data_IF_329716112724
#
_entry.id   IF_329716112724
#
_cell.length_a   1.000
_cell.length_b   1.000
_cell.length_c   1.000
_cell.angle_alpha   90.00
_cell.angle_beta   90.00
_cell.angle_gamma   90.00
#
_symmetry.space_group_name_H-M   'P 1'
#
loop_
_entity.id
_entity.type
_entity.pdbx_description
1 polymer ?
#
# COMPACT_ATOMS: atom_id res chain seq x y z
N UNK A 1 7.14 8.90 -24.20
CA UNK A 1 6.94 9.72 -22.43
C UNK A 1 5.56 9.79 -22.96
N UNK A 2 4.90 9.78 -23.78
CA UNK A 2 3.76 10.51 -23.99
C UNK A 2 2.48 9.03 -23.26
N UNK A 3 2.74 8.49 -22.83
CA UNK A 3 1.81 7.06 -22.38
C UNK A 3 1.31 6.95 -20.53
N UNK A 4 1.92 7.65 -20.15
CA UNK A 4 1.37 7.58 -18.67
C UNK A 4 0.94 8.32 -18.08
N UNK A 5 0.64 9.81 -18.36
CA UNK A 5 -0.69 10.54 -17.96
C UNK A 5 -1.59 10.21 -18.37
N UNK A 6 -2.35 9.23 -19.18
CA UNK A 6 -3.48 8.71 -19.96
C UNK A 6 -4.08 7.59 -19.05
N UNK A 7 -2.94 7.33 -18.23
CA UNK A 7 -3.50 6.22 -17.39
C UNK A 7 -4.48 6.11 -16.11
N UNK A 8 -4.89 5.68 -15.81
CA UNK A 8 -6.23 5.65 -14.34
C UNK A 8 -4.95 6.09 -13.21
N UNK A 9 -5.26 7.06 -12.58
CA UNK A 9 -4.10 6.89 -11.03
C UNK A 9 -3.62 6.20 -10.68
N UNK A 10 -4.54 5.38 -10.07
CA UNK A 10 -4.80 3.08 -9.74
C UNK A 10 -3.31 2.52 -10.60
N UNK A 11 -4.13 3.01 -11.99
CA UNK A 11 -2.80 1.98 -12.29
C UNK A 11 -1.48 2.61 -12.66
N UNK A 12 -1.50 4.02 -12.19
CA UNK A 12 0.32 4.73 -12.73
C UNK A 12 0.80 3.75 -11.28
N UNK A 13 0.39 3.43 -10.31
CA UNK A 13 1.18 2.63 -9.24
C UNK A 13 1.79 1.62 -9.48
N UNK A 14 1.32 1.27 -10.65
CA UNK A 14 2.27 -0.02 -11.56
C UNK A 14 3.80 0.25 -11.58
N UNK A 15 4.23 1.30 -11.82
CA UNK A 15 5.17 1.97 -12.42
C UNK A 15 5.99 1.88 -11.08
N UNK A 16 7.36 1.53 -10.61
CA UNK A 16 7.97 1.78 -9.24
C UNK A 16 8.43 2.89 -9.34
N UNK A 17 8.60 4.02 -10.60
CA UNK A 17 9.31 5.54 -10.28
C UNK A 17 7.77 6.63 -9.84
N UNK A 18 6.64 6.12 -10.07
CA UNK A 18 5.53 6.73 -9.45
C UNK A 18 5.43 6.31 -7.87
N UNK A 19 5.35 4.99 -7.48
CA UNK A 19 5.26 5.16 -6.20
C UNK A 19 6.55 5.43 -5.75
N UNK A 20 8.21 5.60 -6.19
CA UNK A 20 9.09 6.38 -5.37
C UNK A 20 8.78 7.85 -5.32
N UNK A 21 8.20 8.75 -6.28
CA UNK A 21 8.18 9.93 -6.41
C UNK A 21 7.01 10.26 -5.08
N UNK A 22 6.52 9.30 -4.59
CA UNK A 22 5.45 9.40 -3.41
C UNK A 22 5.67 9.77 -2.38
N UNK A 23 7.45 9.51 -2.14
CA UNK A 23 7.96 9.22 -0.78
C UNK A 23 8.41 11.30 -0.53
N UNK A 24 7.82 11.68 -0.34
CA UNK A 24 8.06 12.94 0.02
C UNK A 24 8.70 13.08 1.59
N UNK A 25 9.50 13.94 2.08
CA UNK A 25 10.04 13.87 3.10
C UNK A 25 10.87 12.54 4.03
N UNK A 26 10.91 11.85 3.00
CA UNK A 26 11.03 10.10 3.94
C UNK A 26 12.56 10.38 3.92
N UNK A 27 12.66 9.85 5.94
CA UNK A 27 14.39 10.75 6.02
C UNK A 27 14.76 9.20 5.72
N UNK A 28 15.10 8.69 5.45
CA UNK A 28 15.86 7.25 5.15
C UNK A 28 16.31 7.36 3.76
N UNK A 29 17.23 7.77 3.18
CA UNK A 29 17.85 8.18 1.82
C UNK A 29 19.24 7.44 1.94
N UNK A 30 20.35 8.35 0.96
CA UNK A 30 21.74 7.49 1.08
C UNK A 30 22.07 6.71 2.57
N UNK A 31 22.53 5.76 1.91
CA UNK A 31 23.58 4.60 2.91
C UNK A 31 22.17 3.87 3.85
N UNK A 32 20.80 4.15 3.58
CA UNK A 32 19.78 3.24 4.21
C UNK A 32 19.51 2.29 3.52
N UNK A 33 18.88 0.80 3.72
CA UNK A 33 18.08 -0.40 3.44
C UNK A 33 16.55 -0.24 2.50
N UNK A 34 16.02 1.13 3.64
CA UNK A 34 14.46 1.54 2.89
C UNK A 34 14.52 2.96 2.66
N UNK A 35 15.22 2.71 1.46
CA UNK A 35 15.48 4.05 0.38
C UNK A 35 13.93 4.41 0.18
N UNK A 36 13.97 5.74 -0.64
CA UNK A 36 12.36 5.46 -1.61
C UNK A 36 12.51 4.74 -2.74
N UNK A 37 13.59 4.17 -3.09
CA UNK A 37 13.54 3.08 -4.32
C UNK A 37 13.37 1.97 -4.13
N UNK A 38 13.70 1.36 -3.18
CA UNK A 38 13.47 -0.01 -2.22
C UNK A 38 12.22 -0.25 -1.85
N UNK A 39 11.83 0.69 -1.40
CA UNK A 39 10.24 0.48 -0.97
C UNK A 39 9.45 0.42 -1.75
N UNK A 40 9.63 1.58 -3.14
CA UNK A 40 8.82 1.49 -4.40
C UNK A 40 8.98 0.13 -5.01
N UNK A 41 10.41 -0.47 -4.92
CA UNK A 41 10.58 -2.06 -5.21
C UNK A 41 10.01 -2.92 -4.84
N UNK A 42 9.71 -2.81 -3.39
CA UNK A 42 8.82 -3.67 -2.71
C UNK A 42 7.45 -3.36 -2.77
N UNK A 43 6.56 -2.91 -3.59
CA UNK A 43 5.94 -2.27 -3.77
C UNK A 43 4.87 -1.40 -2.73
N UNK A 44 5.85 -0.08 -1.93
CA UNK A 44 5.31 0.81 -0.92
C UNK A 44 4.93 1.77 -1.55
N UNK A 45 4.11 2.61 -1.28
CA UNK A 45 3.83 4.18 -1.68
C UNK A 45 4.10 4.62 -0.35
N UNK A 46 4.15 6.07 -0.05
CA UNK A 46 4.26 6.97 1.19
C UNK A 46 2.70 7.28 1.42
N UNK A 47 2.44 7.33 2.64
CA UNK A 47 1.11 7.32 2.95
C UNK A 47 0.83 7.80 4.51
N UNK A 48 1.57 9.35 4.68
CA UNK A 48 1.62 9.84 6.02
C UNK A 48 0.55 10.39 6.65
N UNK A 49 0.32 10.58 7.95
CA UNK A 49 -0.46 11.68 9.05
C UNK A 49 0.25 12.17 9.40
N UNK A 50 -0.39 13.40 10.33
CA UNK A 50 0.11 13.80 11.26
C UNK A 50 0.88 13.49 12.76
N UNK A 51 0.17 12.12 12.34
CA UNK A 51 0.92 11.65 13.73
C UNK A 51 1.32 10.77 13.32
N UNK A 52 1.75 9.74 12.20
CA UNK A 52 2.64 8.83 11.64
C UNK A 52 3.10 9.39 10.53
N UNK A 53 4.35 9.92 10.10
CA UNK A 53 4.74 10.58 9.07
C UNK A 53 5.76 9.69 8.14
N UNK A 54 5.86 7.80 9.03
CA UNK A 54 6.60 7.34 7.89
C UNK A 54 5.66 6.44 7.65
N UNK A 55 4.28 6.29 7.27
CA UNK A 55 3.77 5.50 7.14
C UNK A 55 3.64 5.07 5.29
N UNK A 56 4.10 3.91 5.02
CA UNK A 56 4.20 3.12 4.12
C UNK A 56 3.46 2.19 4.02
N UNK A 57 2.22 2.09 2.48
CA UNK A 57 1.01 1.45 2.24
C UNK A 57 1.66 0.89 0.76
N UNK A 58 1.33 -0.68 0.92
CA UNK A 58 1.98 -1.50 -0.67
C UNK A 58 0.72 -0.97 -1.25
N UNK A 59 1.07 -0.54 -2.36
CA UNK A 59 -0.35 -0.19 -3.84
C UNK A 59 -1.02 -1.33 -3.98
N UNK A 60 -0.59 -2.51 -3.61
CA UNK A 60 -1.55 -3.64 -4.13
C UNK A 60 -2.08 -4.72 -3.09
N UNK A 61 -1.29 -5.10 -1.89
CA UNK A 61 -2.49 -5.53 -0.71
C UNK A 61 -3.11 -4.67 0.12
N UNK A 62 -2.68 -3.28 -0.20
CA UNK A 62 -3.29 -2.33 1.10
C UNK A 62 -2.60 -2.30 2.56
N UNK A 63 -1.64 -3.66 2.96
CA UNK A 63 -1.07 -3.56 4.08
C UNK A 63 -0.18 -1.99 3.96
N UNK A 64 -0.47 -1.38 5.46
CA UNK A 64 0.47 -0.47 6.01
C UNK A 64 1.67 -0.86 7.16
N UNK A 65 2.14 -0.38 6.71
CA UNK A 65 3.55 -0.53 7.76
C UNK A 65 4.05 0.88 8.21
N UNK A 66 4.65 1.34 9.96
CA UNK A 66 5.14 2.54 9.89
C UNK A 66 6.03 1.58 11.56
N UNK A 67 6.72 2.86 11.15
CA UNK A 67 8.21 2.47 12.60
C UNK A 67 9.25 1.80 11.82
N UNK A 68 10.00 2.76 10.56
CA UNK A 68 10.79 2.41 9.65
C UNK A 68 12.00 2.30 10.39
N UNK A 69 13.29 1.51 10.36
CA UNK A 69 14.26 1.28 10.52
C UNK A 69 15.28 1.78 9.64
N UNK A 70 16.76 2.62 9.20
CA UNK A 70 17.25 2.33 8.29
C UNK A 70 17.75 1.32 8.13
N UNK A 71 17.92 0.85 8.46
CA UNK A 71 18.32 -1.01 8.24
C UNK A 71 17.19 -2.03 7.68
N UNK A 72 16.06 -2.19 7.83
CA UNK A 72 15.25 -2.35 7.16
C UNK A 72 15.05 -2.57 5.75
N UNK A 73 15.16 -4.24 5.31
CA UNK A 73 14.20 -3.94 4.09
C UNK A 73 12.81 -4.35 3.79
N UNK A 74 12.59 -3.11 3.16
CA UNK A 74 11.30 -3.53 2.25
C UNK A 74 10.46 -4.87 1.81
N UNK A 75 11.28 -5.37 1.09
CA UNK A 75 10.69 -6.48 0.70
C UNK A 75 10.36 -7.54 1.42
N UNK A 76 12.04 -7.93 2.62
CA UNK A 76 11.19 -9.15 3.31
C UNK A 76 10.31 -8.47 4.29
N UNK A 77 10.51 -6.58 4.97
CA UNK A 77 8.90 -6.66 5.76
C UNK A 77 7.85 -6.84 5.02
N UNK A 78 7.71 -6.82 3.94
CA UNK A 78 6.77 -7.20 3.62
C UNK A 78 6.38 -8.40 3.08
N UNK A 79 6.84 -9.24 2.95
CA UNK A 79 6.97 -10.63 2.94
C UNK A 79 6.71 -11.19 4.03
N UNK A 80 6.83 -10.89 5.23
CA UNK A 80 6.57 -10.82 6.40
C UNK A 80 5.58 -10.79 7.44
N UNK A 81 5.02 -9.58 6.85
CA UNK A 81 3.27 -8.91 7.20
C UNK A 81 2.36 -9.32 6.19
N UNK A 82 2.85 -9.90 4.85
CA UNK A 82 1.80 -10.37 3.92
C UNK A 82 2.28 -11.55 2.79
N UNK A 83 3.08 -11.91 2.52
CA UNK A 83 3.51 -13.01 1.87
C UNK A 83 2.38 -13.58 1.21
N UNK A 84 1.42 -13.85 1.40
CA UNK A 84 0.44 -14.15 -0.07
C UNK A 84 -0.06 -12.76 -1.13
N UNK A 85 0.61 -11.52 -0.59
CA UNK A 85 0.68 -10.34 -1.45
C UNK A 85 0.91 -10.89 -3.33
N UNK A 86 -0.34 -10.78 -4.04
CA UNK A 86 -0.20 -11.10 -5.43
C UNK A 86 0.82 -10.54 -6.23
N UNK A 87 1.40 -9.22 -5.97
CA UNK A 87 1.98 -8.17 -6.51
C UNK A 87 3.58 -8.80 -6.01
N UNK A 88 4.33 -9.88 -4.83
CA UNK A 88 5.27 -10.67 -4.52
C UNK A 88 5.57 -11.49 -5.70
N UNK A 89 4.13 -12.25 -6.09
CA UNK A 89 4.19 -13.50 -6.49
C UNK A 89 4.49 -13.20 -8.31
N UNK A 90 4.72 -11.75 -8.60
CA UNK A 90 5.00 -11.65 -9.67
C UNK A 90 6.34 -12.62 -10.58
N UNK A 91 6.16 -13.09 -11.55
CA UNK A 91 7.64 -13.42 -12.79
C UNK A 91 7.71 -12.36 -13.47
N UNK A 92 6.98 -11.85 -13.82
CA UNK A 92 7.41 -10.51 -14.70
C UNK A 92 7.42 -9.19 -14.09
N UNK A 93 8.09 -8.05 -14.08
CA UNK A 93 7.87 -6.92 -13.96
C UNK A 93 6.82 -6.06 -14.81
N UNK A 94 5.67 -5.56 -14.13
CA UNK A 94 4.43 -5.07 -14.67
C UNK A 94 4.23 -4.12 -16.20
N UNK A 95 5.81 -3.98 -16.62
CA UNK A 95 5.80 -3.62 -18.05
C UNK A 95 5.95 -4.18 -19.21
N UNK A 96 6.00 -5.71 -18.82
CA UNK A 96 6.12 -6.60 -18.94
C UNK A 96 5.09 -7.93 -19.04
N UNK A 97 4.19 -7.17 -18.40
CA UNK A 97 2.89 -8.17 -18.50
C UNK A 97 1.54 -8.34 -19.71
N UNK A 98 1.54 -9.46 -20.21
CA UNK A 98 0.20 -9.33 -20.94
C UNK A 98 -1.18 -8.63 -20.44
N UNK A 99 -2.13 -8.34 -21.22
CA UNK A 99 -3.21 -7.15 -21.01
C UNK A 99 -3.67 -8.34 -19.88
N UNK A 100 -4.16 -9.58 -20.68
CA UNK A 100 -4.76 -11.11 -19.33
C UNK A 100 -3.86 -11.66 -18.04
N UNK A 101 -2.83 -11.39 -18.32
CA UNK A 101 -2.05 -11.13 -16.88
C UNK A 101 -2.26 -9.95 -16.19
N UNK A 102 -2.55 -8.87 -17.06
CA UNK A 102 -2.39 -7.44 -15.98
C UNK A 102 -4.51 -7.82 -15.37
N UNK A 103 -4.95 -7.96 -16.50
CA UNK A 103 -6.31 -7.72 -15.53
C UNK A 103 -6.59 -8.97 -14.89
N UNK A 104 -5.92 -10.06 -14.57
CA UNK A 104 -5.66 -10.66 -13.27
C UNK A 104 -5.19 -9.83 -12.26
N UNK A 105 -4.14 -9.36 -12.44
CA UNK A 105 -3.50 -8.79 -11.39
C UNK A 105 -4.72 -7.82 -10.79
N UNK A 106 -5.45 -7.08 -11.29
CA UNK A 106 -6.40 -5.70 -11.05
C UNK A 106 -7.29 -6.31 -10.70
N UNK A 107 -8.02 -7.73 -11.44
CA UNK A 107 -8.79 -8.09 -10.22
C UNK A 107 -8.85 -8.55 -9.11
N UNK A 108 -7.55 -8.90 -8.58
CA UNK A 108 -6.92 -9.84 -7.59
C UNK A 108 -6.70 -8.10 -6.33
N UNK A 109 -6.27 -7.28 -7.02
CA UNK A 109 -6.14 -5.73 -6.46
C UNK A 109 -7.38 -5.20 -6.03
N UNK A 110 -8.49 -5.20 -6.63
CA UNK A 110 -9.87 -4.53 -6.75
C UNK A 110 -10.75 -5.37 -5.30
N UNK A 111 -10.42 -6.65 -5.67
CA UNK A 111 -11.39 -7.79 -4.59
C UNK A 111 -10.53 -7.03 -2.88
N UNK A 112 -9.27 -7.33 -3.19
CA UNK A 112 -8.69 -6.92 -1.60
C UNK A 112 -8.81 -5.11 -1.31
N UNK A 113 -8.99 -4.34 -2.01
CA UNK A 113 -9.46 -3.19 -2.01
C UNK A 113 -10.91 -3.06 -1.44
N UNK A 114 -12.03 -3.60 -2.05
CA UNK A 114 -13.14 -3.54 -1.64
C UNK A 114 -13.78 -4.06 -0.51
N UNK A 115 -12.48 -5.50 -0.14
CA UNK A 115 -13.12 -6.37 0.90
C UNK A 115 -12.20 -5.56 2.42
N UNK A 116 -10.86 -4.58 1.76
CA UNK A 116 -10.80 -3.47 2.92
C UNK A 116 -11.77 -2.70 3.29
N UNK A 117 -12.37 -2.00 2.25
CA UNK A 117 -13.17 -0.68 2.57
C UNK A 117 -14.38 -1.08 3.50
N UNK A 118 -15.13 -2.43 3.02
CA UNK A 118 -16.07 -3.17 3.69
C UNK A 118 -16.01 -3.59 5.17
N UNK A 119 -14.71 -3.82 5.50
CA UNK A 119 -14.39 -4.40 7.11
C UNK A 119 -14.18 -2.95 7.32
N UNK A 120 -13.53 -1.72 7.02
CA UNK A 120 -13.82 -0.51 7.49
C UNK A 120 -14.74 0.17 7.82
N UNK A 121 -15.94 0.06 6.92
CA UNK A 121 -17.27 0.59 7.09
C UNK A 121 -17.69 -0.16 7.98
N UNK A 122 -17.39 -1.42 8.10
CA UNK A 122 -18.01 -2.22 9.28
C UNK A 122 -17.57 -1.84 10.58
N UNK A 123 -16.11 -1.81 10.97
CA UNK A 123 -15.36 -1.67 12.06
C UNK A 123 -16.05 -0.17 12.48
N UNK A 124 -16.47 0.93 11.78
CA UNK A 124 -16.55 2.47 11.86
C UNK A 124 -18.45 2.44 12.25
N UNK A 125 -19.15 1.41 12.00
CA UNK A 125 -20.42 1.14 12.36
C UNK A 125 -20.45 0.38 13.67
N UNK A 126 -19.77 -0.46 14.16
CA UNK A 126 -19.22 -1.00 15.21
C UNK A 126 -19.21 -0.10 16.31
N UNK A 127 -17.91 0.57 15.98
CA UNK A 127 -17.55 1.84 16.87
C UNK A 127 -18.59 2.48 17.70
N UNK A 128 -19.34 3.52 16.44
CA UNK A 128 -20.76 4.45 16.59
C UNK A 128 -21.65 3.17 17.46
N UNK A 129 -21.69 2.20 17.30
CA UNK A 129 -22.87 1.32 18.34
C UNK A 129 -22.05 1.55 19.22
N UNK A 130 -20.95 1.03 19.91
CA UNK A 130 -20.81 1.05 21.06
C UNK A 130 -20.60 1.93 21.67
N UNK A 131 -20.13 3.38 21.27
CA UNK A 131 -20.31 4.55 21.68
C UNK A 131 -21.64 5.12 22.22
N UNK A 132 -22.69 4.68 21.56
CA UNK A 132 -24.15 5.23 21.41
C UNK A 132 -24.59 4.27 22.76
N UNK A 133 -24.56 2.91 22.65
CA UNK A 133 -24.75 2.29 23.74
C UNK A 133 -24.44 2.43 25.03
N UNK A 134 -23.11 2.92 25.30
CA UNK A 134 -22.75 3.32 26.45
C UNK A 134 -23.25 4.69 26.96
N UNK A 135 -23.76 5.47 25.71
CA UNK A 135 -24.59 6.74 26.06
C UNK A 135 -26.12 6.72 26.80
N UNK A 136 -26.28 5.66 26.29
CA UNK A 136 -27.47 5.25 26.91
C UNK A 136 -28.05 4.36 28.42
N UNK A 137 -26.86 3.64 28.41
CA UNK A 137 -26.57 3.43 30.12
C UNK A 137 -26.29 4.04 31.05
N UNK A 138 -25.87 5.10 30.85
CA UNK A 138 -25.59 5.92 31.44
C UNK A 138 -26.90 7.37 31.42
N UNK A 139 -27.67 6.92 31.07
CA UNK A 139 -28.87 8.22 31.21
C UNK A 139 -30.10 7.23 32.41
#
# INVERSE_FOLDING_TARGET
MAGREELPEVWRLYFDSVRAATFHNWPFTEGCACTPERMAAAGFVHSPSENSPDVAQCFFCLKELEGWEPDDDPMEEHKKHTAACGFLSLQKKPPNLTVQEFLKLEKMRTRKALKKEVSQKMTKVEDKAKIQRCSIKNL
#
